data_IF_893823484194
#
_entry.id   IF_893823484194
#
_cell.length_a   1.000
_cell.length_b   1.000
_cell.length_c   1.000
_cell.angle_alpha   90.00
_cell.angle_beta   90.00
_cell.angle_gamma   90.00
#
_symmetry.space_group_name_H-M   'P 1'
#
loop_
_entity.id
_entity.type
_entity.pdbx_description
1 polymer ?
#
# COMPACT_ATOMS: atom_id res chain seq x y z
N UNK A 1 12.96 -10.38 -4.71
CA UNK A 1 12.99 -9.06 -3.69
C UNK A 1 12.44 -7.92 -4.83
N UNK A 2 11.09 -7.68 -4.25
CA UNK A 2 10.49 -6.06 -5.16
C UNK A 2 11.17 -5.36 -5.21
N UNK A 3 12.20 -4.75 -6.13
CA UNK A 3 12.47 -3.65 -6.01
C UNK A 3 11.31 -2.42 -6.30
N UNK A 4 11.01 -1.29 -5.56
CA UNK A 4 9.90 -0.44 -5.85
C UNK A 4 10.49 0.18 -7.33
N UNK A 5 8.92 -0.18 -8.34
CA UNK A 5 8.90 0.23 -9.55
C UNK A 5 8.92 2.06 -9.80
N UNK A 6 8.38 2.55 -8.72
CA UNK A 6 8.38 4.33 -8.46
C UNK A 6 8.11 4.54 -6.87
N UNK A 7 8.53 5.55 -6.39
CA UNK A 7 8.14 5.97 -5.44
C UNK A 7 8.18 7.65 -5.26
N UNK A 8 7.77 8.06 -4.52
CA UNK A 8 7.16 9.59 -4.51
C UNK A 8 8.16 10.45 -3.46
N UNK A 9 9.07 9.92 -2.82
CA UNK A 9 9.95 10.13 -1.82
C UNK A 9 10.47 11.47 -2.31
N UNK A 10 11.55 11.42 -3.45
CA UNK A 10 12.01 12.43 -4.07
C UNK A 10 10.97 14.04 -4.08
N UNK A 11 10.16 13.30 -4.77
CA UNK A 11 9.04 14.70 -5.36
C UNK A 11 8.54 15.58 -4.15
N UNK A 12 7.90 14.71 -2.80
CA UNK A 12 7.75 15.20 -1.60
C UNK A 12 8.17 16.14 -1.23
N UNK A 13 9.87 15.60 -1.09
CA UNK A 13 11.21 16.34 -0.52
C UNK A 13 10.90 17.91 -1.11
N UNK A 14 10.94 17.67 -2.22
CA UNK A 14 11.59 18.60 -3.42
C UNK A 14 10.38 19.87 -3.49
N UNK A 15 8.74 19.27 -2.85
CA UNK A 15 7.75 20.21 -2.90
C UNK A 15 7.79 21.10 -1.77
N UNK A 16 8.83 20.94 -0.65
CA UNK A 16 9.11 21.97 0.17
C UNK A 16 10.24 22.21 0.30
N UNK A 17 11.13 22.20 -0.73
CA UNK A 17 12.40 22.93 -0.97
C UNK A 17 13.73 22.65 -0.28
N UNK A 18 13.48 21.24 -0.03
CA UNK A 18 14.42 20.94 0.84
C UNK A 18 16.13 20.23 0.34
N UNK A 19 16.82 20.49 0.65
CA UNK A 19 17.66 19.28 0.38
C UNK A 19 17.65 17.67 1.06
N UNK A 20 18.63 17.07 0.04
CA UNK A 20 18.22 15.29 0.49
C UNK A 20 19.37 15.61 2.00
N UNK A 21 20.36 16.43 2.53
CA UNK A 21 21.34 16.40 3.38
C UNK A 21 19.86 16.74 4.67
N UNK A 22 18.95 18.02 4.61
CA UNK A 22 18.38 18.44 5.36
C UNK A 22 17.73 17.30 5.57
N UNK A 23 16.93 16.67 5.11
CA UNK A 23 16.26 15.43 5.63
C UNK A 23 17.24 14.50 5.99
N UNK A 24 17.81 13.87 5.59
CA UNK A 24 19.06 13.03 6.20
C UNK A 24 19.57 13.60 7.63
N UNK A 25 19.73 15.05 7.97
CA UNK A 25 19.69 15.42 9.67
C UNK A 25 18.45 15.37 10.08
N UNK A 26 17.07 15.67 9.62
CA UNK A 26 16.51 15.76 10.68
C UNK A 26 15.54 14.19 10.71
N UNK A 27 16.14 13.22 10.45
CA UNK A 27 16.01 11.73 10.38
C UNK A 27 16.86 11.12 10.74
N UNK A 28 18.08 11.45 11.01
CA UNK A 28 19.25 11.13 11.94
C UNK A 28 19.93 9.98 10.85
N UNK A 29 19.73 10.05 9.79
CA UNK A 29 20.24 9.21 8.25
C UNK A 29 21.47 9.55 7.30
N UNK A 30 22.13 8.64 7.03
CA UNK A 30 23.20 9.20 5.90
C UNK A 30 22.27 9.59 5.06
N UNK A 31 22.76 9.99 4.45
CA UNK A 31 22.44 10.80 2.83
C UNK A 31 22.41 9.92 2.02
N UNK A 32 23.60 9.12 1.74
CA UNK A 32 23.95 8.16 0.63
C UNK A 32 22.90 7.06 0.39
N UNK A 33 22.26 6.76 1.74
CA UNK A 33 21.34 5.64 2.03
C UNK A 33 19.83 6.22 1.92
N UNK A 34 19.58 7.29 2.26
CA UNK A 34 18.40 8.09 1.58
C UNK A 34 18.49 8.37 0.22
N UNK A 35 19.76 8.58 -0.36
CA UNK A 35 19.51 8.94 -1.73
C UNK A 35 19.39 7.47 -2.66
N UNK A 36 19.76 6.29 -2.12
CA UNK A 36 19.35 5.30 -3.32
C UNK A 36 18.07 4.56 -2.61
N UNK A 37 16.88 5.04 -1.69
CA UNK A 37 15.87 4.96 -1.19
C UNK A 37 15.15 6.19 -1.96
N UNK A 38 15.29 7.01 -2.23
CA UNK A 38 14.54 8.03 -3.09
C UNK A 38 14.36 7.87 -4.85
N UNK A 39 15.33 7.36 -5.23
CA UNK A 39 15.54 6.78 -6.30
C UNK A 39 15.21 5.21 -6.61
N UNK A 40 14.47 4.64 -5.93
CA UNK A 40 14.58 3.61 -5.68
C UNK A 40 15.57 2.08 -5.90
N UNK A 41 16.80 2.96 -6.04
CA UNK A 41 17.67 2.15 -5.85
C UNK A 41 17.85 0.76 -4.37
N UNK A 42 17.07 1.38 -3.29
CA UNK A 42 17.11 0.60 -2.26
C UNK A 42 15.89 0.60 -1.54
N UNK A 43 15.86 -0.43 -1.24
CA UNK A 43 14.09 -0.26 0.03
C UNK A 43 14.06 0.66 1.17
N UNK A 44 12.89 1.71 1.25
CA UNK A 44 12.79 2.74 2.40
C UNK A 44 12.80 1.48 3.21
N UNK A 45 13.16 2.38 4.33
CA UNK A 45 13.45 1.55 5.66
C UNK A 45 11.93 2.32 6.64
N UNK A 46 11.35 1.36 7.43
CA UNK A 46 10.19 2.39 8.31
C UNK A 46 10.72 3.73 8.87
N UNK A 47 11.94 3.99 9.06
CA UNK A 47 12.14 5.49 9.44
C UNK A 47 11.87 6.16 8.05
N UNK A 48 12.71 5.81 7.28
CA UNK A 48 12.18 6.66 5.76
C UNK A 48 10.94 6.88 5.83
N UNK A 49 9.84 5.60 5.82
CA UNK A 49 8.66 5.86 5.29
C UNK A 49 7.92 6.75 6.52
N UNK A 50 8.28 7.03 7.54
CA UNK A 50 7.12 7.29 8.98
C UNK A 50 7.63 8.82 8.79
N UNK A 51 9.04 8.99 8.44
CA UNK A 51 9.55 10.23 8.47
C UNK A 51 9.07 11.31 7.13
N UNK A 52 9.18 10.62 6.31
CA UNK A 52 8.26 10.91 4.84
C UNK A 52 7.06 11.51 5.24
N UNK A 53 6.43 10.81 5.98
CA UNK A 53 4.89 11.14 6.33
C UNK A 53 4.64 12.12 7.25
N UNK A 54 5.40 11.85 8.12
CA UNK A 54 5.32 13.13 9.44
C UNK A 54 5.80 14.60 8.71
N UNK A 55 7.01 14.60 7.73
CA UNK A 55 7.26 16.03 7.99
C UNK A 55 7.11 16.56 6.12
N UNK A 56 6.41 16.11 5.43
CA UNK A 56 5.74 16.85 4.25
C UNK A 56 4.15 15.90 4.24
N UNK A 57 3.31 15.42 5.64
CA UNK A 57 2.04 15.22 5.48
C UNK A 57 1.45 14.36 4.35
N UNK A 58 2.39 13.55 3.33
CA UNK A 58 2.56 13.09 2.58
C UNK A 58 1.98 11.56 2.82
N UNK A 59 0.63 10.77 2.49
CA UNK A 59 0.11 10.13 3.05
C UNK A 59 1.13 8.71 2.71
N UNK A 60 1.21 7.72 2.99
CA UNK A 60 2.17 6.54 2.53
C UNK A 60 1.65 5.79 1.52
N UNK A 61 0.38 5.91 1.18
CA UNK A 61 -0.05 5.46 -0.21
C UNK A 61 -0.07 6.37 -1.73
N UNK A 62 0.13 7.90 -1.23
CA UNK A 62 0.81 8.58 -2.29
C UNK A 62 2.38 8.06 -2.82
N UNK A 63 2.93 8.27 -1.44
CA UNK A 63 4.62 7.79 -1.79
C UNK A 63 4.80 6.45 -2.39
N UNK A 64 4.26 5.67 -2.64
CA UNK A 64 4.06 3.88 -2.83
C UNK A 64 3.27 3.90 -3.79
N UNK A 65 2.51 4.79 -4.23
CA UNK A 65 1.12 5.02 -5.49
C UNK A 65 0.97 3.36 -6.23
N UNK A 66 2.10 3.43 -7.00
CA UNK A 66 1.81 1.98 -7.87
C UNK A 66 2.12 1.02 -7.45
N UNK A 67 3.04 0.23 -6.27
CA UNK A 67 2.82 -0.58 -5.44
C UNK A 67 1.86 -0.76 -4.66
N UNK A 68 1.10 0.53 -4.15
CA UNK A 68 -0.06 0.50 -3.11
C UNK A 68 -0.78 -0.52 -3.85
N UNK A 69 -1.56 0.52 -5.35
CA UNK A 69 -2.92 -0.65 -6.17
C UNK A 69 -2.23 -1.51 -6.43
N UNK A 70 -1.37 -2.01 -6.98
CA UNK A 70 -0.80 -3.22 -7.34
C UNK A 70 -0.87 -4.14 -5.88
N UNK A 71 -0.77 -3.87 -4.48
CA UNK A 71 -0.98 -4.44 -3.21
C UNK A 71 -2.01 -4.80 -3.12
N UNK A 72 -2.93 -3.59 -3.36
CA UNK A 72 -4.34 -3.63 -2.99
C UNK A 72 -5.37 -4.61 -3.63
N UNK A 73 -4.80 -4.64 -5.12
CA UNK A 73 -5.65 -5.62 -6.00
C UNK A 73 -5.26 -7.03 -5.31
N UNK A 74 -3.63 -6.91 -5.22
CA UNK A 74 -3.67 -8.58 -5.03
C UNK A 74 -4.49 -8.97 -3.48
N UNK A 75 -4.55 -7.91 -2.50
CA UNK A 75 -5.38 -8.13 -1.60
C UNK A 75 -6.64 -8.62 -1.65
N UNK A 76 -7.60 -8.13 -2.68
CA UNK A 76 -8.69 -8.41 -2.89
C UNK A 76 -8.83 -9.69 -3.52
N UNK A 77 -7.96 -10.05 -4.09
CA UNK A 77 -8.08 -11.01 -5.53
C UNK A 77 -8.06 -12.87 -3.80
N UNK A 78 -6.68 -12.41 -3.40
CA UNK A 78 -6.10 -13.52 -2.34
C UNK A 78 -7.64 -13.38 -1.20
N UNK A 79 -8.10 -11.83 -0.80
CA UNK A 79 -9.14 -12.25 -0.14
C UNK A 79 -10.49 -13.33 -0.40
N UNK A 80 -11.29 -12.99 -1.74
CA UNK A 80 -11.99 -13.92 -2.57
C UNK A 80 -11.62 -15.26 -2.32
N UNK A 81 -10.52 -15.51 -2.93
CA UNK A 81 -10.02 -16.89 -3.10
C UNK A 81 -10.16 -17.52 -1.53
N UNK A 82 -9.93 -16.59 -0.61
CA UNK A 82 -9.78 -17.42 0.82
C UNK A 82 -11.49 -17.40 1.38
N UNK A 83 -12.52 -16.73 0.87
CA UNK A 83 -13.70 -17.00 1.36
C UNK A 83 -14.02 -17.91 0.58
N UNK A 84 -14.09 -18.17 -0.71
CA UNK A 84 -14.34 -19.58 -1.24
C UNK A 84 -13.98 -20.71 -0.18
N UNK A 85 -12.37 -20.93 0.07
CA UNK A 85 -11.81 -21.32 0.64
C UNK A 85 -12.86 -22.24 1.96
N UNK A 86 -12.58 -20.45 3.02
CA UNK A 86 -13.46 -21.00 4.07
C UNK A 86 -15.18 -21.17 4.03
N UNK A 87 -15.86 -21.06 2.22
CA UNK A 87 -17.68 -21.32 2.14
C UNK A 87 -17.47 -22.94 2.15
N UNK A 88 -16.49 -23.48 1.34
CA UNK A 88 -16.12 -24.82 1.40
C UNK A 88 -16.15 -25.65 2.92
N UNK A 89 -15.54 -25.27 4.01
CA UNK A 89 -15.21 -25.99 4.82
C UNK A 89 -16.84 -25.66 6.34
N UNK A 90 -17.34 -26.05 6.06
CA UNK A 90 -18.83 -26.68 6.79
C UNK A 90 -18.63 -26.66 8.47
N UNK A 91 -17.80 -26.04 8.96
CA UNK A 91 -17.47 -25.95 10.61
C UNK A 91 -17.82 -24.53 11.01
N UNK A 92 -18.10 -24.60 12.71
CA UNK A 92 -18.77 -23.61 12.99
C UNK A 92 -17.93 -22.18 13.56
N UNK A 93 -16.86 -23.19 13.60
CA UNK A 93 -15.26 -22.47 13.32
C UNK A 93 -14.60 -20.91 12.40
N UNK A 94 -15.36 -21.29 11.52
CA UNK A 94 -15.10 -21.09 10.22
C UNK A 94 -16.30 -19.64 10.42
N UNK A 95 -16.96 -19.68 10.58
CA UNK A 95 -18.56 -18.56 10.53
C UNK A 95 -17.13 -17.15 10.63
N UNK A 96 -16.24 -17.28 11.80
CA UNK A 96 -15.63 -15.65 12.55
C UNK A 96 -15.17 -15.53 11.69
N UNK A 97 -13.92 -16.15 10.68
CA UNK A 97 -13.56 -15.96 9.56
C UNK A 97 -14.12 -15.46 8.21
N UNK A 98 -15.07 -16.22 8.29
CA UNK A 98 -15.50 -15.87 7.30
C UNK A 98 -16.04 -14.23 7.20
N UNK A 99 -16.92 -13.87 8.18
CA UNK A 99 -17.26 -12.65 8.35
C UNK A 99 -16.11 -11.88 8.40
N UNK A 100 -15.11 -11.83 9.02
CA UNK A 100 -13.94 -10.94 8.90
C UNK A 100 -13.52 -11.07 7.51
N UNK A 101 -13.26 -11.97 6.86
CA UNK A 101 -13.11 -11.54 5.23
C UNK A 101 -14.43 -10.66 4.26
N UNK A 102 -15.19 -10.80 4.63
CA UNK A 102 -16.38 -10.26 4.46
C UNK A 102 -16.16 -8.86 4.66
N UNK A 103 -16.17 -8.86 6.20
CA UNK A 103 -15.69 -7.16 6.14
C UNK A 103 -14.68 -6.38 5.72
N UNK A 104 -13.61 -7.05 5.14
CA UNK A 104 -12.08 -6.76 4.63
C UNK A 104 -13.03 -6.14 2.88
N UNK A 105 -13.64 -7.13 2.35
CA UNK A 105 -13.88 -7.22 1.07
C UNK A 105 -14.70 -6.30 0.90
N UNK A 106 -16.12 -5.77 2.10
CA UNK A 106 -16.77 -5.15 1.92
C UNK A 106 -16.25 -3.44 1.88
N UNK A 107 -15.14 -3.28 2.44
CA UNK A 107 -14.29 -1.38 2.83
C UNK A 107 -13.55 -1.66 1.57
N UNK A 108 -13.08 -2.66 0.97
CA UNK A 108 -11.99 -2.70 -0.25
C UNK A 108 -12.49 -2.55 -1.77
N UNK A 109 -13.84 -3.02 -1.79
CA UNK A 109 -14.87 -3.28 -3.36
C UNK A 109 -16.06 -2.70 -2.60
N UNK A 110 -16.47 -1.37 -2.80
CA UNK A 110 -17.67 -1.00 -2.48
C UNK A 110 -18.34 -0.99 -3.45
N UNK A 111 -20.03 -1.35 -3.06
CA UNK A 111 -20.98 -2.54 -3.99
C UNK A 111 -21.29 -1.81 -5.50
N UNK A 112 -20.42 -0.55 -5.77
CA UNK A 112 -20.51 -0.11 -7.51
C UNK A 112 -19.98 -0.36 -8.41
N UNK A 113 -19.35 -1.59 -8.40
CA UNK A 113 -18.50 -3.12 -9.75
C UNK A 113 -19.84 -3.94 -9.75
N UNK A 114 -20.41 -4.04 -9.39
CA UNK A 114 -21.25 -5.13 -9.33
C UNK A 114 -22.80 -5.15 -10.42
N UNK A 115 -22.77 -4.05 -10.96
CA UNK A 115 -24.21 -4.10 -11.99
C UNK A 115 -23.92 -3.44 -13.30
N UNK A 116 -22.88 -4.43 -14.10
CA UNK A 116 -22.50 -3.99 -15.63
C UNK A 116 -22.53 -5.57 -16.59
N UNK A 117 -22.78 -6.68 -15.57
CA UNK A 117 -23.03 -7.76 -16.53
C UNK A 117 -24.59 -8.63 -16.62
N UNK A 118 -25.51 -7.82 -16.12
CA UNK A 118 -26.69 -8.85 -16.27
C UNK A 118 -28.17 -7.84 -16.96
N UNK A 119 -27.83 -7.14 -17.89
CA UNK A 119 -28.46 -7.06 -18.91
C UNK A 119 -28.16 -6.78 -20.39
N UNK A 120 -28.42 -7.77 -20.80
CA UNK A 120 -28.66 -8.35 -22.49
C UNK A 120 -28.63 -9.29 -22.57
N UNK A 121 -30.06 -10.12 -22.46
CA UNK A 121 -30.78 -10.79 -23.04
C UNK A 121 -31.38 -10.57 -24.44
#
# INVERSE_FOLDING_TARGET
MHILSHNYLSTSRKNYHLQLSDVSQLLDMDTGNLSRQETGQSLPNLTTILGYHILFETSIHQLFKEDYMKLYDEIINRALVLQEQLQSQKTSKVKHRLKAVQTILNRLVPDELYYESEEDE
#
